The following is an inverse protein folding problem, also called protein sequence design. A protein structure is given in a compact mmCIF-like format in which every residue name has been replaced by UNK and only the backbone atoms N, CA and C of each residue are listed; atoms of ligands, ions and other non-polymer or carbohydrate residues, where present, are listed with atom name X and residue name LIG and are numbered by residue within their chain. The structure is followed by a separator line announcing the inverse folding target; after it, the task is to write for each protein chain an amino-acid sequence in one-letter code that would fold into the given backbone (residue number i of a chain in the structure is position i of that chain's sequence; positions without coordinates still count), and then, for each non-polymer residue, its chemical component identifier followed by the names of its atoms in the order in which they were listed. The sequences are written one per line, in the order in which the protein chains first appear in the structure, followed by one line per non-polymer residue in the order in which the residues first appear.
data_IF_784846335070
#
_entry.id   IF_784846335070
#
_cell.length_a   1.000
_cell.length_b   1.000
_cell.length_c   1.000
_cell.angle_alpha   90.00
_cell.angle_beta   90.00
_cell.angle_gamma   90.00
#
_symmetry.space_group_name_H-M   'P 1'
#
loop_
_entity.id
_entity.type
_entity.pdbx_description
1 polymer ?
#
# COMPACT_ATOMS: atom_id res chain seq x y z
N UNK A 1 12.89 -32.57 -31.67
CA UNK A 1 12.02 -33.11 -30.40
C UNK A 1 13.36 -34.45 -29.41
N UNK A 2 13.72 -33.93 -28.21
CA UNK A 2 14.71 -34.62 -27.90
C UNK A 2 15.02 -34.46 -26.59
N UNK A 3 13.68 -34.21 -25.16
CA UNK A 3 14.21 -33.55 -24.11
C UNK A 3 15.42 -34.22 -23.21
N UNK A 4 16.41 -33.76 -22.89
CA UNK A 4 17.73 -34.31 -22.14
C UNK A 4 17.33 -33.99 -20.90
N UNK A 5 17.63 -34.91 -19.72
CA UNK A 5 17.12 -34.85 -18.00
C UNK A 5 17.29 -33.03 -17.57
N UNK A 6 17.41 -33.11 -16.64
CA UNK A 6 17.65 -31.88 -15.51
C UNK A 6 18.71 -32.03 -14.99
N UNK A 7 20.05 -31.63 -15.12
CA UNK A 7 20.85 -31.03 -14.41
C UNK A 7 20.44 -30.21 -12.59
N UNK A 8 20.70 -30.93 -11.70
CA UNK A 8 20.74 -29.75 -10.24
C UNK A 8 21.13 -28.91 -10.29
N UNK A 9 22.51 -28.68 -10.45
CA UNK A 9 23.31 -28.16 -10.56
C UNK A 9 23.68 -26.87 -11.63
N UNK A 10 23.02 -26.57 -12.62
CA UNK A 10 23.23 -25.31 -13.51
C UNK A 10 22.16 -24.11 -12.94
N UNK A 11 23.22 -23.18 -12.50
CA UNK A 11 22.53 -21.92 -12.19
C UNK A 11 22.57 -20.97 -13.06
N UNK A 12 21.38 -21.07 -13.70
CA UNK A 12 20.81 -20.11 -15.14
C UNK A 12 20.26 -20.87 -16.27
N UNK A 13 19.54 -20.15 -16.82
CA UNK A 13 18.67 -20.33 -17.96
C UNK A 13 19.54 -19.88 -19.54
N UNK A 14 19.95 -21.00 -20.50
CA UNK A 14 20.91 -20.42 -21.71
C UNK A 14 19.63 -20.37 -22.51
N UNK A 15 19.15 -19.55 -22.81
CA UNK A 15 18.49 -19.30 -24.59
C UNK A 15 19.47 -19.39 -25.28
N UNK A 16 19.44 -19.90 -26.53
CA UNK A 16 20.02 -20.42 -27.38
C UNK A 16 19.18 -19.38 -28.71
N UNK A 17 19.58 -18.46 -29.01
CA UNK A 17 19.14 -17.98 -30.37
C UNK A 17 20.61 -18.16 -31.48
N UNK A 18 19.69 -18.44 -32.65
CA UNK A 18 21.23 -18.81 -33.84
C UNK A 18 20.47 -17.78 -35.21
N UNK A 19 21.10 -16.80 -34.75
CA UNK A 19 21.18 -15.72 -36.01
C UNK A 19 22.74 -15.85 -36.33
N UNK A 20 22.57 -16.09 -37.71
CA UNK A 20 23.72 -15.96 -38.44
C UNK A 20 25.10 -15.08 -38.14
N UNK A 21 26.36 -15.24 -37.86
CA UNK A 21 27.24 -14.95 -38.10
C UNK A 21 28.05 -13.80 -37.22
N UNK A 22 27.05 -14.13 -36.03
CA UNK A 22 27.73 -12.88 -34.88
C UNK A 22 28.31 -13.83 -33.96
N UNK A 23 29.36 -13.15 -33.30
CA UNK A 23 29.90 -13.78 -32.30
C UNK A 23 28.89 -13.77 -30.61
N UNK A 24 28.77 -15.05 -30.40
CA UNK A 24 27.98 -15.01 -29.36
C UNK A 24 28.27 -14.33 -28.03
N UNK A 25 27.53 -13.20 -27.78
CA UNK A 25 27.50 -12.21 -26.42
C UNK A 25 26.51 -12.72 -25.59
N UNK A 26 27.20 -13.34 -25.03
CA UNK A 26 25.85 -13.76 -23.43
C UNK A 26 25.39 -13.18 -22.69
N UNK A 27 24.14 -12.12 -23.35
CA UNK A 27 23.69 -12.12 -22.18
C UNK A 27 23.19 -12.15 -20.82
N UNK A 28 24.09 -12.43 -19.80
CA UNK A 28 23.64 -12.35 -18.55
C UNK A 28 22.57 -11.31 -18.28
N UNK A 29 21.36 -12.52 -18.29
CA UNK A 29 20.37 -11.49 -17.31
C UNK A 29 20.51 -11.26 -15.89
N UNK A 30 20.70 -10.87 -15.06
CA UNK A 30 20.94 -10.68 -13.68
C UNK A 30 19.34 -11.60 -13.02
N UNK A 31 19.65 -12.98 -12.41
CA UNK A 31 18.50 -13.54 -11.77
C UNK A 31 17.95 -12.75 -10.75
N UNK A 32 16.33 -12.54 -10.71
CA UNK A 32 15.98 -11.37 -10.20
C UNK A 32 16.71 -11.83 -8.87
N UNK A 33 16.32 -10.50 -8.17
CA UNK A 33 16.89 -10.64 -6.71
C UNK A 33 16.31 -11.45 -5.74
N UNK A 34 16.92 -11.79 -5.27
CA UNK A 34 16.23 -13.36 -3.94
C UNK A 34 15.51 -12.49 -2.90
N UNK A 35 14.52 -12.19 -3.24
CA UNK A 35 13.35 -11.99 -2.42
C UNK A 35 14.27 -12.76 -0.63
N UNK A 36 14.33 -11.70 -0.21
CA UNK A 36 15.12 -11.99 0.89
C UNK A 36 13.90 -12.49 2.29
N UNK A 37 13.15 -13.63 2.16
CA UNK A 37 12.51 -14.39 2.58
C UNK A 37 12.18 -14.04 4.37
N UNK A 38 11.45 -12.91 4.39
CA UNK A 38 11.66 -12.09 5.38
C UNK A 38 10.56 -13.35 6.49
N UNK A 39 11.31 -13.51 7.73
CA UNK A 39 10.25 -14.42 8.59
C UNK A 39 10.05 -13.16 9.68
N UNK A 40 8.74 -12.94 9.70
CA UNK A 40 7.97 -12.13 10.55
C UNK A 40 7.13 -13.04 11.44
N UNK A 41 6.80 -13.18 12.52
CA UNK A 41 6.02 -13.79 13.68
C UNK A 41 5.41 -12.62 14.14
N UNK A 42 4.17 -12.77 14.05
CA UNK A 42 3.25 -11.72 15.29
C UNK A 42 3.53 -11.95 16.79
N UNK A 43 3.13 -10.89 17.14
CA UNK A 43 3.54 -10.54 18.64
C UNK A 43 3.01 -11.78 19.74
N UNK A 44 3.64 -12.47 20.70
CA UNK A 44 2.76 -13.27 21.67
C UNK A 44 1.52 -12.84 22.13
N UNK A 45 0.23 -13.31 21.75
CA UNK A 45 -0.92 -12.84 22.30
C UNK A 45 -1.69 -12.38 21.55
N UNK A 46 -1.30 -12.25 20.16
CA UNK A 46 -2.29 -11.38 18.95
C UNK A 46 -3.21 -12.45 18.68
N UNK A 47 -4.28 -12.00 18.85
CA UNK A 47 -5.86 -12.52 18.51
C UNK A 47 -6.34 -12.16 16.88
N UNK A 48 -6.09 -11.10 16.63
CA UNK A 48 -6.12 -10.31 15.08
C UNK A 48 -5.44 -9.50 14.46
N UNK A 49 -5.20 -9.23 13.65
CA UNK A 49 -4.56 -8.36 12.58
C UNK A 49 -5.50 -7.22 11.50
N UNK A 50 -4.88 -6.40 11.89
CA UNK A 50 -5.20 -5.16 10.96
C UNK A 50 -4.31 -4.55 9.84
N UNK A 51 -4.64 -4.38 8.82
CA UNK A 51 -3.60 -3.91 7.43
C UNK A 51 -4.07 -2.49 7.34
N UNK A 52 -3.13 -1.58 7.10
CA UNK A 52 -3.13 -0.20 6.19
C UNK A 52 -3.08 -0.67 4.98
N UNK A 53 -3.47 -0.14 3.92
CA UNK A 53 -3.65 -0.52 2.49
C UNK A 53 -2.42 0.29 1.54
N UNK A 54 -2.16 1.71 1.71
CA UNK A 54 -1.24 2.80 0.89
C UNK A 54 -0.50 2.56 1.29
N UNK A 55 0.70 1.74 0.20
CA UNK A 55 1.97 2.03 1.21
C UNK A 55 2.10 0.47 2.05
N UNK A 56 1.38 -0.37 2.55
CA UNK A 56 1.47 -1.69 3.49
C UNK A 56 1.09 -2.67 2.92
N UNK A 57 -0.18 -2.39 2.43
CA UNK A 57 -0.23 -3.73 1.73
C UNK A 57 -0.38 -4.12 -0.28
N UNK A 58 -0.41 -2.68 -0.09
CA UNK A 58 -0.27 -1.82 -1.85
C UNK A 58 0.72 -0.66 -2.17
N UNK A 59 1.54 -1.01 -2.68
CA UNK A 59 2.56 0.13 -3.72
C UNK A 59 1.86 1.19 -4.09
N UNK A 60 0.76 1.78 -3.40
CA UNK A 60 0.13 2.84 -4.12
C UNK A 60 0.87 4.42 -4.24
N UNK A 61 1.70 4.53 -3.36
CA UNK A 61 2.36 5.55 -2.85
C UNK A 61 2.65 6.60 -3.97
N UNK A 62 3.83 6.15 -5.30
CA UNK A 62 4.32 6.37 -6.34
C UNK A 62 3.02 7.24 -7.12
N UNK A 63 1.75 6.50 -7.61
CA UNK A 63 1.05 6.74 -7.96
C UNK A 63 0.03 8.17 -7.89
N UNK A 64 -0.05 7.76 -6.46
CA UNK A 64 -0.87 9.06 -5.26
C UNK A 64 -0.19 9.86 -5.36
N UNK A 65 1.35 10.57 -5.16
CA UNK A 65 1.82 11.43 -5.17
C UNK A 65 1.94 11.63 -6.40
N UNK A 66 1.62 11.13 -7.41
CA UNK A 66 1.97 11.72 -9.21
C UNK A 66 0.50 11.97 -9.27
N UNK A 67 -0.36 11.41 -8.95
CA UNK A 67 -1.58 12.08 -8.92
C UNK A 67 -2.07 13.62 -8.16
N UNK A 68 -1.71 13.43 -6.99
CA UNK A 68 -1.39 14.89 -6.57
C UNK A 68 -0.50 16.37 -7.23
N UNK A 69 0.46 16.05 -7.32
CA UNK A 69 1.20 17.00 -8.17
C UNK A 69 0.73 17.19 -9.55
N UNK A 70 -0.07 16.04 -10.43
CA UNK A 70 -0.44 16.65 -11.76
C UNK A 70 -1.63 17.47 -11.70
N UNK A 71 -2.57 17.19 -10.57
CA UNK A 71 -3.66 17.64 -9.91
C UNK A 71 -2.96 19.13 -9.82
N UNK A 72 -1.97 19.25 -8.79
CA UNK A 72 -1.70 20.73 -8.36
C UNK A 72 -0.87 21.68 -9.37
N UNK A 73 -0.22 21.20 -10.12
CA UNK A 73 0.15 21.72 -11.80
C UNK A 73 -1.06 22.47 -12.15
N UNK A 74 -1.78 21.85 -12.56
CA UNK A 74 -3.37 21.86 -13.27
C UNK A 74 -4.16 23.31 -13.15
N UNK A 75 -3.86 23.41 -11.66
CA UNK A 75 -4.73 24.23 -10.78
C UNK A 75 -3.37 25.54 -10.82
N UNK A 76 -2.12 25.65 -11.36
CA UNK A 76 -1.17 26.48 -11.12
C UNK A 76 0.15 26.31 -9.85
N UNK A 77 -0.23 25.17 -9.04
CA UNK A 77 -0.19 25.15 -7.94
C UNK A 77 1.24 24.01 -7.96
N UNK A 78 2.57 24.41 -7.20
CA UNK A 78 3.33 23.20 -7.27
C UNK A 78 3.35 23.09 -5.14
N UNK A 79 3.82 20.96 -4.85
CA UNK A 79 3.40 20.92 -4.22
C UNK A 79 4.86 19.68 -3.92
N UNK A 80 5.72 19.83 -3.12
CA UNK A 80 6.97 18.77 -3.14
C UNK A 80 5.95 17.64 -2.47
N UNK A 81 6.96 16.00 -2.20
CA UNK A 81 6.76 14.84 -1.78
C UNK A 81 6.45 15.27 -0.27
N UNK A 82 7.57 16.24 0.40
CA UNK A 82 7.81 15.91 1.72
C UNK A 82 6.17 16.59 1.97
N UNK A 83 5.95 17.40 1.86
CA UNK A 83 4.61 18.08 2.07
C UNK A 83 3.39 17.01 2.09
N UNK A 84 3.35 16.13 1.07
CA UNK A 84 2.38 15.09 0.85
C UNK A 84 2.67 14.02 2.21
N UNK A 85 3.72 13.88 2.66
CA UNK A 85 3.77 12.71 2.98
C UNK A 85 3.61 13.04 4.93
N UNK A 86 3.46 14.14 5.11
CA UNK A 86 2.96 14.27 6.58
C UNK A 86 1.34 13.78 6.58
N UNK A 87 0.61 14.33 5.58
CA UNK A 87 -0.62 14.01 5.56
C UNK A 87 -0.77 12.28 5.05
N UNK A 88 0.18 11.22 4.75
CA UNK A 88 -0.76 9.97 4.64
C UNK A 88 -0.79 9.41 5.43
N UNK A 89 -1.95 8.86 5.21
CA UNK A 89 -2.96 7.95 6.22
C UNK A 89 -4.26 9.19 6.29
N UNK A 90 -3.99 9.63 6.00
CA UNK A 90 -5.59 10.88 6.10
C UNK A 90 -6.13 11.07 4.70
N UNK A 91 -7.55 11.12 4.65
CA UNK A 91 -8.61 11.51 3.87
C UNK A 91 -7.64 12.35 2.50
N UNK A 92 -8.00 12.29 1.50
CA UNK A 92 -7.29 12.95 0.31
C UNK A 92 -8.24 14.61 0.58
N UNK A 93 -10.06 14.34 0.33
CA UNK A 93 -10.26 16.01 0.94
C UNK A 93 -9.30 16.90 2.30
N UNK A 94 -8.67 16.09 2.87
CA UNK A 94 -8.22 16.57 3.80
C UNK A 94 -7.05 17.16 3.35
N UNK A 95 -5.87 16.57 2.30
CA UNK A 95 -5.21 16.84 1.46
C UNK A 95 -5.06 18.02 0.68
N UNK A 96 -6.53 17.52 -0.05
CA UNK A 96 -7.04 18.72 -0.70
C UNK A 96 -7.54 20.08 -0.15
N UNK A 97 -7.81 20.16 0.96
CA UNK A 97 -7.81 21.57 1.72
C UNK A 97 -6.30 21.92 2.10
N UNK A 98 -5.68 21.06 2.44
CA UNK A 98 -4.33 21.93 2.92
C UNK A 98 -3.18 22.04 1.79
N UNK A 99 -3.60 21.57 0.60
CA UNK A 99 -3.21 22.10 -0.67
C UNK A 99 -3.55 23.29 -1.32
N UNK A 100 -4.81 23.68 -0.58
CA UNK A 100 -5.42 24.98 -1.39
C UNK A 100 -5.22 26.00 -0.26
N UNK A 101 -4.93 25.81 0.74
CA UNK A 101 -4.62 26.62 2.06
C UNK A 101 -2.96 27.46 1.43
N UNK A 102 -1.96 26.26 1.29
CA UNK A 102 -0.36 26.33 1.67
C UNK A 102 -0.49 26.59 -0.15
N UNK A 103 -0.74 26.67 -1.35
CA UNK A 103 -0.53 27.05 -2.27
C UNK A 103 -1.93 28.59 -2.42
N UNK A 104 -2.61 29.40 -1.76
CA UNK A 104 -3.55 30.20 -2.08
C UNK A 104 -4.28 30.08 -2.65
N UNK A 105 -4.68 28.68 -2.98
CA UNK A 105 -5.71 28.77 -3.51
C UNK A 105 -7.22 29.61 -3.57
N UNK A 106 -7.59 29.55 -2.40
CA UNK A 106 -8.79 29.83 -1.70
C UNK A 106 -9.57 30.61 -2.62
N UNK A 107 -11.01 30.27 -3.28
CA UNK A 107 -11.89 31.01 -4.04
C UNK A 107 -11.36 30.74 -5.15
N UNK A 108 -10.80 30.31 -5.54
CA UNK A 108 -9.80 29.74 -7.61
C UNK A 108 -9.88 28.70 -7.56
N UNK A 109 -10.58 27.36 -6.61
CA UNK A 109 -10.42 26.07 -6.64
C UNK A 109 -11.36 25.47 -5.27
N UNK A 110 -12.16 24.12 -5.50
CA UNK A 110 -12.46 23.74 -4.78
C UNK A 110 -12.02 22.05 -4.23
N UNK A 111 -12.10 21.97 -3.38
CA UNK A 111 -11.65 20.59 -2.90
C UNK A 111 -11.85 19.44 -3.66
N UNK A 112 -13.13 19.53 -4.64
CA UNK A 112 -13.67 18.42 -5.24
C UNK A 112 -12.61 18.33 -6.79
N UNK A 113 -12.65 20.04 -6.71
CA UNK A 113 -12.01 19.68 -8.07
C UNK A 113 -10.40 19.09 -8.47
N UNK A 114 -10.18 19.42 -6.89
CA UNK A 114 -8.33 19.04 -6.87
C UNK A 114 -8.99 17.22 -6.84
N UNK A 115 -9.69 17.43 -5.81
CA UNK A 115 -10.03 15.35 -5.46
C UNK A 115 -9.92 14.99 -6.93
N UNK A 116 -11.35 15.44 -8.00
CA UNK A 116 -11.42 15.12 -8.98
C UNK A 116 -9.91 14.53 -10.30
N UNK A 117 -9.43 15.76 -10.15
CA UNK A 117 -8.09 15.38 -10.93
C UNK A 117 -6.99 14.37 -10.24
N UNK A 118 -6.92 14.67 -8.95
CA UNK A 118 -6.19 13.23 -8.67
C UNK A 118 -6.40 12.11 -8.65
N UNK A 119 -7.81 12.18 -8.99
CA UNK A 119 -8.35 10.57 -8.49
C UNK A 119 -7.89 10.02 -10.18
N UNK A 120 -8.48 10.89 -11.25
CA UNK A 120 -8.51 10.74 -12.71
C UNK A 120 -7.19 10.21 -12.91
N UNK A 121 -6.06 11.11 -12.33
CA UNK A 121 -4.66 10.46 -12.67
C UNK A 121 -4.05 9.30 -11.66
N UNK A 122 -4.89 9.30 -10.76
CA UNK A 122 -4.16 7.90 -10.22
C UNK A 122 -5.07 6.35 -10.49
N UNK A 123 -6.52 6.80 -11.22
CA UNK A 123 -7.26 5.45 -11.78
C UNK A 123 -6.61 5.07 -13.30
N UNK A 124 -5.80 6.10 -13.42
CA UNK A 124 -5.02 5.65 -15.02
C UNK A 124 -4.17 4.97 -14.89
N UNK A 125 -2.65 4.71 -13.72
CA UNK A 125 -1.96 3.63 -13.71
C UNK A 125 -2.48 3.15 -11.99
N UNK A 126 -3.63 2.80 -12.10
CA UNK A 126 -3.82 2.26 -10.50
C UNK A 126 -3.51 0.52 -10.84
N UNK A 127 -3.99 0.44 -12.31
CA UNK A 127 -3.92 -1.24 -13.04
C UNK A 127 -2.42 -1.35 -12.74
N UNK A 128 -1.25 -0.62 -12.48
CA UNK A 128 0.22 -0.75 -12.23
C UNK A 128 0.31 -1.35 -10.89
N UNK A 129 -0.68 -0.91 -9.94
CA UNK A 129 -0.58 -1.01 -8.73
C UNK A 129 0.17 -2.30 -8.40
N UNK A 130 0.98 -2.79 -7.38
CA UNK A 130 1.92 -4.15 -6.87
C UNK A 130 1.52 -4.77 -5.09
N UNK A 131 1.41 -5.82 -5.31
CA UNK A 131 1.19 -5.78 -3.80
C UNK A 131 2.54 -5.63 -3.19
N UNK A 132 2.63 -5.18 -1.81
CA UNK A 132 3.72 -5.09 -0.83
C UNK A 132 3.82 -6.84 -0.57
N UNK A 133 5.21 -7.42 -1.17
CA UNK A 133 4.86 -8.98 -0.58
C UNK A 133 5.55 -9.10 0.54
N UNK A 134 6.38 -8.74 1.50
CA UNK A 134 6.71 -9.02 2.65
C UNK A 134 5.14 -8.62 3.50
N UNK A 135 4.68 -7.94 3.57
CA UNK A 135 3.08 -7.89 4.57
C UNK A 135 1.99 -9.11 3.73
N UNK A 136 1.90 -9.53 2.65
CA UNK A 136 1.30 -10.11 1.98
C UNK A 136 1.45 -11.59 2.15
N UNK A 137 2.94 -12.05 2.76
CA UNK A 137 2.74 -13.21 3.33
C UNK A 137 2.76 -13.12 5.00
N UNK A 138 2.41 -12.26 5.33
CA UNK A 138 1.94 -12.26 6.72
C UNK A 138 0.30 -12.75 6.86
N UNK A 139 -0.30 -11.74 5.84
CA UNK A 139 -2.02 -11.96 5.14
C UNK A 139 -1.73 -13.46 4.63
N UNK A 140 -1.29 -14.02 4.24
CA UNK A 140 -1.54 -15.71 3.55
C UNK A 140 -1.17 -16.63 4.95
N UNK A 141 -0.34 -16.47 5.53
CA UNK A 141 0.70 -17.22 6.75
C UNK A 141 -0.82 -16.98 7.54
N UNK A 142 -1.39 -16.03 7.88
CA UNK A 142 -2.71 -16.08 9.51
C UNK A 142 -4.18 -15.90 8.45
N UNK A 143 -3.90 -15.86 7.38
CA UNK A 143 -5.59 -16.30 6.61
C UNK A 143 -6.39 -17.71 7.06
N UNK A 144 -7.40 -17.71 7.52
CA UNK A 144 -8.19 -18.58 7.72
C UNK A 144 -7.53 -19.12 9.42
N UNK A 145 -6.59 -18.53 10.02
CA UNK A 145 -5.95 -18.93 11.34
C UNK A 145 -6.52 -17.97 12.37
N UNK A 146 -6.28 -16.53 12.08
CA UNK A 146 -7.10 -15.52 12.95
C UNK A 146 -7.59 -14.44 12.15
N UNK A 147 -8.79 -13.41 12.66
CA UNK A 147 -9.50 -12.44 12.00
C UNK A 147 -8.59 -11.79 11.80
N UNK A 148 -8.89 -10.76 10.16
CA UNK A 148 -8.05 -10.03 9.52
C UNK A 148 -9.11 -8.53 9.01
N UNK A 149 -8.31 -7.59 9.15
CA UNK A 149 -9.33 -6.49 8.88
C UNK A 149 -8.36 -5.87 7.82
N UNK A 150 -8.78 -4.41 6.77
CA UNK A 150 -8.20 -3.58 6.29
C UNK A 150 -8.99 -2.29 7.01
N UNK A 151 -7.90 -1.42 7.69
CA UNK A 151 -8.46 -0.05 8.03
C UNK A 151 -7.29 1.03 7.64
N UNK A 152 -8.43 1.54 6.39
CA UNK A 152 -7.33 2.68 5.47
C UNK A 152 -8.14 4.21 5.64
N UNK A 153 -7.13 4.89 5.33
CA UNK A 153 -7.45 6.17 5.01
C UNK A 153 -8.32 7.03 3.26
N UNK A 154 -8.20 5.65 2.82
CA UNK A 154 -8.21 5.60 1.48
C UNK A 154 -9.55 6.29 1.17
N UNK A 155 -10.78 6.65 0.20
CA UNK A 155 -12.02 6.29 -0.37
C UNK A 155 -12.23 5.12 -0.62
N UNK A 156 -13.54 4.38 -0.20
CA UNK A 156 -14.07 3.15 -0.38
C UNK A 156 -13.66 2.50 -1.84
N UNK A 157 -14.68 3.33 -3.13
CA UNK A 157 -13.93 2.76 -4.52
C UNK A 157 -12.81 2.82 -4.85
N UNK A 158 -11.41 3.89 -4.05
CA UNK A 158 -10.08 3.41 -4.72
C UNK A 158 -9.51 2.19 -3.65
N UNK A 159 -9.73 1.78 -2.53
CA UNK A 159 -9.68 0.93 -1.37
C UNK A 159 -10.56 -0.42 -2.26
N UNK A 160 -11.21 -0.60 -2.57
CA UNK A 160 -11.96 -1.90 -3.45
C UNK A 160 -11.53 -2.12 -4.74
N UNK A 161 -10.92 -1.45 -5.90
CA UNK A 161 -10.18 -1.59 -7.25
C UNK A 161 -9.03 -1.79 -6.30
N UNK A 162 -8.28 -1.44 -5.36
CA UNK A 162 -6.80 -1.55 -5.12
C UNK A 162 -6.72 -3.38 -4.78
N UNK A 163 -7.46 -3.56 -3.91
CA UNK A 163 -7.37 -4.51 -3.84
C UNK A 163 -7.78 -5.70 -4.72
N UNK A 164 -8.93 -5.49 -5.32
CA UNK A 164 -9.17 -6.40 -6.38
C UNK A 164 -8.13 -6.53 -7.42
N UNK A 165 -7.72 -5.42 -7.78
CA UNK A 165 -6.39 -5.62 -8.68
C UNK A 165 -5.56 -6.14 -8.34
N UNK A 166 -5.12 -6.21 -7.02
CA UNK A 166 -3.67 -6.73 -5.96
C UNK A 166 -4.23 -8.49 -5.65
N UNK A 167 -5.36 -8.54 -6.16
CA UNK A 167 -5.94 -10.05 -5.77
C UNK A 167 -6.07 -10.05 -3.99
N UNK A 168 -6.03 -8.92 -3.45
CA UNK A 168 -5.96 -9.54 -2.35
C UNK A 168 -7.71 -9.35 -1.13
N UNK A 169 -8.78 -8.64 -1.89
CA UNK A 169 -10.10 -8.26 -1.76
C UNK A 169 -10.06 -9.89 -1.07
N UNK A 170 -9.95 -11.01 -1.44
CA UNK A 170 -10.58 -12.68 -1.22
C UNK A 170 -10.10 -12.70 0.58
N UNK A 171 -9.12 -11.77 1.25
CA UNK A 171 -8.25 -12.07 2.13
C UNK A 171 -9.02 -11.73 3.66
N UNK A 172 -10.40 -10.62 2.91
CA UNK A 172 -10.57 -9.92 4.06
C UNK A 172 -11.97 -9.69 3.95
N UNK A 173 -12.72 -9.75 5.16
CA UNK A 173 -14.20 -9.80 5.40
C UNK A 173 -14.24 -7.93 5.63
N UNK A 174 -13.62 -7.69 6.29
CA UNK A 174 -13.55 -6.36 6.85
C UNK A 174 -12.99 -5.35 6.82
N UNK A 175 -13.64 -4.30 5.84
CA UNK A 175 -12.62 -3.17 5.48
C UNK A 175 -13.38 -1.93 5.70
N UNK A 176 -12.65 -1.19 6.95
CA UNK A 176 -12.65 0.05 7.26
C UNK A 176 -12.11 1.23 6.51
N UNK A 177 -12.72 2.27 5.74
CA UNK A 177 -12.50 3.41 4.82
C UNK A 177 -12.70 4.83 5.53
N UNK A 178 -12.40 5.91 5.15
CA UNK A 178 -12.53 6.64 5.85
C UNK A 178 -13.99 7.13 5.33
N UNK A 179 -14.70 6.61 4.42
CA UNK A 179 -16.10 6.36 4.50
C UNK A 179 -17.28 6.00 5.39
N UNK A 180 -16.87 5.09 6.69
CA UNK A 180 -16.78 4.56 7.28
C UNK A 180 -16.78 4.88 8.84
N UNK A 181 -16.05 6.12 9.45
CA UNK A 181 -15.57 7.19 10.20
C UNK A 181 -15.80 8.19 10.09
N UNK A 182 -15.97 9.20 11.40
CA UNK A 182 -15.64 10.38 11.15
C UNK A 182 -14.81 11.38 11.59
N UNK A 183 -13.79 10.55 12.87
CA UNK A 183 -12.21 11.20 13.33
C UNK A 183 -11.40 10.32 12.28
N UNK A 184 -10.19 10.70 11.29
CA UNK A 184 -9.33 10.12 10.43
C UNK A 184 -7.87 10.04 11.36
N UNK A 185 -7.12 9.06 10.70
CA UNK A 185 -5.84 9.17 11.94
C UNK A 185 -5.12 10.34 11.87
N UNK A 186 -4.68 10.56 12.88
CA UNK A 186 -4.21 9.94 14.09
C UNK A 186 -5.37 9.45 15.11
N UNK A 187 -6.19 10.08 14.84
CA UNK A 187 -7.36 9.45 15.54
C UNK A 187 -7.89 8.04 15.79
N UNK A 188 -7.97 7.33 16.60
CA UNK A 188 -7.97 5.59 17.19
C UNK A 188 -9.27 5.22 16.22
N UNK A 189 -10.39 6.33 16.02
CA UNK A 189 -11.52 5.27 15.12
C UNK A 189 -11.53 4.29 14.13
N UNK A 190 -10.66 4.46 13.15
CA UNK A 190 -10.70 2.88 11.69
C UNK A 190 -10.10 2.06 12.44
N UNK A 191 -8.58 2.26 13.31
CA UNK A 191 -8.99 0.83 13.81
C UNK A 191 -9.05 0.20 15.22
N UNK A 192 -10.51 1.02 15.83
CA UNK A 192 -11.29 0.69 16.61
C UNK A 192 -12.18 0.29 16.17
N UNK A 193 -12.77 0.70 14.97
CA UNK A 193 -14.18 -0.19 14.00
C UNK A 193 -13.65 -1.59 14.02
N UNK A 194 -12.42 -1.39 13.13
CA UNK A 194 -11.77 -2.78 13.16
C UNK A 194 -12.00 -3.73 14.65
N UNK A 195 -11.67 -3.21 15.03
CA UNK A 195 -11.77 -4.47 16.23
C UNK A 195 -13.39 -4.57 16.77
N UNK A 196 -14.07 -3.91 16.38
CA UNK A 196 -15.46 -3.93 16.83
C UNK A 196 -16.19 -5.25 16.10
N UNK A 197 -15.42 -4.80 14.65
CA UNK A 197 -16.12 -5.45 13.92
C UNK A 197 -15.75 -7.23 14.45
N UNK A 198 -14.44 -6.91 14.52
CA UNK A 198 -13.33 -8.40 14.83
C UNK A 198 -14.20 -9.11 16.00
N UNK A 199 -14.63 -8.50 16.62
CA UNK A 199 -15.08 -8.63 18.31
C UNK A 199 -13.67 -9.30 19.05
N UNK A 200 -13.15 -8.54 18.93
CA UNK A 200 -11.51 -8.80 19.64
C UNK A 200 -11.04 -7.28 20.10
N UNK A 201 -10.56 -7.30 21.82
CA UNK A 201 -10.41 -6.52 22.45
C UNK A 201 -8.85 -5.72 21.55
N UNK A 202 -8.65 -4.25 21.91
CA UNK A 202 -7.72 -3.50 21.19
C UNK A 202 -6.00 -4.11 21.47
N UNK A 203 -5.94 -4.46 22.40
CA UNK A 203 -4.60 -5.04 23.23
C UNK A 203 -4.16 -6.22 22.46
N UNK A 204 -5.05 -6.84 22.25
CA UNK A 204 -4.59 -8.56 21.13
C UNK A 204 -4.65 -8.22 20.27
N UNK A 205 -4.51 -7.06 19.10
CA UNK A 205 -4.76 -6.66 17.95
C UNK A 205 -3.64 -6.28 17.51
N UNK A 206 -2.78 -6.58 16.52
CA UNK A 206 -1.60 -5.88 15.53
C UNK A 206 -2.18 -5.45 14.69
N UNK A 207 -1.52 -4.17 14.31
CA UNK A 207 -1.68 -2.97 13.34
C UNK A 207 -0.09 -3.16 12.73
N UNK A 208 -0.55 -3.03 11.07
CA UNK A 208 0.73 -2.93 10.66
C UNK A 208 0.56 -1.48 9.27
N UNK A 209 1.23 -0.98 9.21
CA UNK A 209 1.21 0.08 9.30
C UNK A 209 2.28 0.97 8.07
N UNK A 210 2.45 2.02 7.63
CA UNK A 210 3.95 2.29 7.29
C UNK A 210 4.03 4.45 7.32
N UNK A 211 2.54 4.52 7.63
CA UNK A 211 2.36 6.07 7.66
C UNK A 211 2.81 6.69 9.60
N UNK A 212 3.21 8.05 9.89
CA UNK A 212 3.45 8.31 11.22
C UNK A 212 1.93 8.31 11.95
N UNK A 213 1.25 8.77 11.17
CA UNK A 213 -0.54 9.04 11.95
C UNK A 213 -1.17 7.79 12.23
N UNK A 214 -0.81 6.74 10.96
CA UNK A 214 -1.45 5.37 11.30
C UNK A 214 -0.79 4.24 12.66
N UNK A 215 0.59 4.74 12.55
CA UNK A 215 1.19 4.43 13.73
C UNK A 215 0.72 4.67 14.95
N UNK A 216 0.34 6.27 15.00
CA UNK A 216 -0.29 6.98 16.29
C UNK A 216 -1.51 6.38 16.37
N UNK A 217 -2.49 6.56 15.34
CA UNK A 217 -3.85 5.90 15.68
C UNK A 217 -3.69 4.37 16.18
N UNK A 218 -2.81 3.58 15.75
CA UNK A 218 -2.52 2.59 16.21
C UNK A 218 -2.52 2.10 17.81
N UNK A 219 -1.82 2.83 18.24
CA UNK A 219 -1.15 3.21 19.67
C UNK A 219 -2.15 4.07 20.51
N UNK A 220 -2.97 4.94 20.12
CA UNK A 220 -3.62 5.42 20.41
C UNK A 220 -4.91 4.63 20.94
N UNK A 221 -5.00 3.86 19.59
CA UNK A 221 -6.30 2.77 20.27
C UNK A 221 -6.02 1.64 21.40
N UNK A 222 -4.56 1.68 21.58
CA UNK A 222 -4.59 0.21 22.74
C UNK A 222 -4.10 -0.41 21.84
N UNK A 223 -3.54 -0.86 20.52
CA UNK A 223 -3.19 -1.63 19.89
C UNK A 223 -1.59 -1.95 19.52
N UNK A 224 -0.59 -2.87 19.08
CA UNK A 224 0.31 -3.03 18.58
C UNK A 224 0.32 -2.46 17.70
N UNK A 225 1.10 -1.03 17.14
CA UNK A 225 1.68 -1.24 15.69
C UNK A 225 2.77 -1.50 15.39
N UNK A 226 3.05 -2.14 14.48
CA UNK A 226 4.18 -2.49 13.77
C UNK A 226 4.44 -1.85 12.12
N UNK A 227 5.70 -0.87 12.17
CA UNK A 227 6.11 -0.14 11.17
C UNK A 227 6.87 -1.25 10.33
N UNK A 228 5.86 -1.55 9.18
CA UNK A 228 6.77 -1.81 7.41
C UNK A 228 7.15 -1.33 6.59
N UNK A 229 7.69 -0.11 7.44
CA UNK A 229 8.59 0.94 6.04
C UNK A 229 9.98 0.31 5.60
N UNK A 230 10.44 -0.46 6.60
CA UNK A 230 11.84 -0.80 6.40
C UNK A 230 11.73 -2.31 6.05
N UNK A 231 10.75 -2.78 5.63
CA UNK A 231 10.42 -4.45 4.75
C UNK A 231 10.46 -4.37 3.55
N UNK A 232 10.63 -2.95 2.81
CA UNK A 232 10.62 -3.10 1.02
C UNK A 232 11.47 -1.68 1.01
N UNK A 233 11.43 -1.78 -0.23
CA UNK A 233 12.67 -0.37 -0.82
C UNK A 233 11.27 0.19 -1.29
N UNK A 234 10.72 1.41 -0.34
CA UNK A 234 9.83 2.50 -0.84
C UNK A 234 10.47 3.66 -1.69
N UNK A 235 10.61 3.62 -3.40
CA UNK A 235 11.18 4.23 -4.25
C UNK A 235 10.17 5.68 -3.96
N UNK A 236 9.38 5.95 -2.86
CA UNK A 236 8.86 7.48 -2.69
C UNK A 236 8.74 7.98 -1.67
#
# INVERSE_FOLDING_TARGET
MLFSPFDPNTKGLIIKHKIGNFCPSYFFLPLPQQIKKMHYDIKPGIKGLIFDLDGTLADTMPYHFKGWKIACQKFGADIDTAFLRKYTGTPGWIIADEIIKKCNLNGSVTIDQIMDEKLIEFYKEQHLVKPIIPVVEIVKKYYGILPMAVGTGGHREAVERTLAITGLAKYFDIIITANDVENFKPHPETFLRCAELMKIEPEFIEVFEDGDLGIEAALEAGMIATDVRSWYDSNW
#
